data_IF_020393106953
#
_entry.id   IF_020393106953
#
_cell.length_a   1.000
_cell.length_b   1.000
_cell.length_c   1.000
_cell.angle_alpha   90.00
_cell.angle_beta   90.00
_cell.angle_gamma   90.00
#
_symmetry.space_group_name_H-M   'P 1'
#
loop_
_entity.id
_entity.type
_entity.pdbx_description
1 polymer ?
#
# COMPACT_ATOMS: atom_id res chain seq x y z
N UNK A 1 5.84 5.16 -8.57
CA UNK A 1 6.77 4.69 -7.10
C UNK A 1 5.27 5.50 -6.14
N UNK A 2 5.22 4.76 -5.18
CA UNK A 2 4.10 4.72 -4.45
C UNK A 2 4.34 5.15 -3.08
N UNK A 3 3.74 7.17 -2.65
CA UNK A 3 4.46 6.99 -1.40
C UNK A 3 2.75 7.60 -0.76
N UNK A 4 2.30 7.18 0.02
CA UNK A 4 1.00 7.21 0.65
C UNK A 4 1.11 7.80 2.03
N UNK A 5 0.39 8.89 2.66
CA UNK A 5 0.24 8.81 3.98
C UNK A 5 -1.13 8.64 4.38
N UNK A 6 -1.94 8.10 5.39
CA UNK A 6 -3.20 7.90 5.23
C UNK A 6 -3.76 7.67 7.03
N UNK A 7 -4.77 7.62 7.32
CA UNK A 7 -5.32 7.55 8.60
C UNK A 7 -6.31 6.74 8.24
N UNK A 8 -6.29 5.38 8.97
CA UNK A 8 -7.55 4.38 9.05
C UNK A 8 -7.93 4.37 10.10
N UNK A 9 -9.53 4.12 10.36
CA UNK A 9 -10.24 4.17 11.34
C UNK A 9 -10.79 2.20 10.96
N UNK A 10 -10.60 1.96 12.74
CA UNK A 10 -10.98 0.51 12.75
C UNK A 10 -12.14 0.80 13.58
N UNK A 11 -12.74 -0.72 13.24
CA UNK A 11 -13.85 -0.99 14.80
C UNK A 11 -13.29 -0.12 16.54
N UNK A 12 -14.68 -0.08 17.08
CA UNK A 12 -14.31 1.19 18.63
C UNK A 12 -13.82 2.16 18.20
N UNK A 13 -13.75 2.73 17.16
CA UNK A 13 -12.82 4.11 16.74
C UNK A 13 -11.41 4.14 17.07
N UNK A 14 -10.48 3.13 17.05
CA UNK A 14 -9.06 2.74 16.82
C UNK A 14 -8.71 3.47 15.32
N UNK A 15 -7.55 4.45 15.57
CA UNK A 15 -6.97 4.66 14.26
C UNK A 15 -5.57 4.46 14.60
N UNK A 16 -5.43 4.63 12.93
CA UNK A 16 -3.82 3.94 12.51
C UNK A 16 -3.47 4.46 11.21
N UNK A 17 -2.56 5.64 11.44
CA UNK A 17 -1.61 6.11 10.37
C UNK A 17 -0.65 5.15 10.13
N UNK A 18 -0.41 5.29 8.56
CA UNK A 18 -0.39 4.70 7.37
C UNK A 18 0.27 5.41 6.58
N UNK A 19 2.15 5.02 6.68
CA UNK A 19 2.77 5.39 5.51
C UNK A 19 3.56 4.25 4.49
N UNK A 20 3.35 4.61 3.80
CA UNK A 20 3.64 3.26 2.05
C UNK A 20 4.34 3.85 1.48
N UNK A 21 5.89 2.70 1.47
CA UNK A 21 6.70 3.14 0.44
C UNK A 21 6.76 1.89 -0.65
N UNK A 22 6.53 2.03 -1.74
CA UNK A 22 6.57 1.02 -3.00
C UNK A 22 6.98 1.60 -4.44
N UNK A 23 6.58 0.44 -4.99
CA UNK A 23 6.72 0.36 -6.43
C UNK A 23 5.10 -0.46 -7.09
N UNK A 24 4.56 0.07 -8.25
CA UNK A 24 3.80 -0.46 -8.96
C UNK A 24 4.63 -1.16 -10.19
N UNK A 25 4.54 -2.58 -10.20
CA UNK A 25 5.30 -3.23 -11.60
C UNK A 25 4.36 -2.99 -12.68
N UNK A 26 4.21 -1.84 -13.22
CA UNK A 26 3.30 -1.55 -14.38
C UNK A 26 3.58 -2.44 -15.57
N UNK A 27 2.51 -3.08 -16.55
CA UNK A 27 2.53 -3.68 -18.29
C UNK A 27 3.84 -2.25 -18.73
N UNK A 28 4.83 -3.19 -19.62
CA UNK A 28 5.68 -2.62 -20.15
C UNK A 28 5.11 -3.20 -21.62
N UNK A 29 4.92 -1.70 -22.54
CA UNK A 29 5.44 -0.54 -22.03
C UNK A 29 4.09 0.20 -21.49
N UNK A 30 4.89 0.89 -20.50
CA UNK A 30 3.43 2.28 -19.63
C UNK A 30 2.99 2.92 -20.57
N UNK A 31 1.74 3.73 -20.87
CA UNK A 31 1.15 4.76 -21.42
C UNK A 31 2.20 6.06 -21.00
N UNK A 32 2.37 7.10 -22.21
CA UNK A 32 2.93 8.19 -22.41
C UNK A 32 2.12 9.10 -21.08
N UNK A 33 2.84 9.80 -20.81
CA UNK A 33 2.43 10.92 -19.85
C UNK A 33 0.85 11.88 -20.52
N UNK A 34 1.22 11.98 -21.55
CA UNK A 34 0.32 12.79 -22.49
C UNK A 34 -0.94 11.98 -22.50
N UNK A 35 -1.08 10.95 -22.73
CA UNK A 35 -2.23 10.10 -23.22
C UNK A 35 -2.93 9.88 -21.35
N UNK A 36 -2.05 9.69 -20.35
CA UNK A 36 -2.58 9.68 -18.87
C UNK A 36 -3.38 10.68 -18.58
N UNK A 37 -2.75 11.92 -19.11
CA UNK A 37 -2.86 13.94 -18.98
C UNK A 37 -4.35 13.66 -19.73
N UNK A 38 -4.88 13.31 -20.57
CA UNK A 38 -6.22 13.26 -21.37
C UNK A 38 -6.88 13.16 -20.61
N UNK A 39 -8.04 14.06 -20.02
CA UNK A 39 -9.49 13.37 -19.37
C UNK A 39 -10.22 12.53 -19.69
N UNK A 40 -10.18 12.42 -21.18
CA UNK A 40 -10.96 11.27 -21.93
C UNK A 40 -10.15 9.74 -21.25
N UNK A 41 -8.76 9.98 -21.08
CA UNK A 41 -8.30 8.64 -20.21
C UNK A 41 -8.67 8.10 -19.38
N UNK A 42 -8.98 6.93 -19.49
CA UNK A 42 -9.32 5.43 -18.84
C UNK A 42 -8.22 4.28 -18.77
N UNK A 43 -7.72 4.15 -17.02
CA UNK A 43 -7.25 2.79 -16.69
C UNK A 43 -7.81 1.72 -16.74
N UNK A 44 -6.95 1.07 -17.80
CA UNK A 44 -7.24 -0.45 -17.89
C UNK A 44 -7.69 -1.11 -16.94
N UNK A 45 -8.84 -2.02 -16.77
CA UNK A 45 -9.38 -3.07 -16.11
C UNK A 45 -8.20 -4.00 -15.94
N UNK A 46 -7.22 -3.76 -15.69
CA UNK A 46 -5.90 -4.44 -15.22
C UNK A 46 -5.35 -4.55 -13.21
N UNK A 47 -5.14 -5.63 -13.04
CA UNK A 47 -4.07 -6.21 -11.74
C UNK A 47 -3.08 -5.53 -11.77
N UNK A 48 -2.50 -4.88 -11.74
CA UNK A 48 -1.17 -4.36 -11.67
C UNK A 48 -0.10 -4.76 -10.74
N UNK A 49 1.04 -5.59 -10.39
CA UNK A 49 1.73 -6.24 -9.46
C UNK A 49 2.19 -4.81 -8.51
N UNK A 50 2.48 -5.05 -7.21
CA UNK A 50 3.05 -3.79 -6.60
C UNK A 50 3.40 -4.72 -5.13
N UNK A 51 5.13 -4.16 -4.53
CA UNK A 51 5.54 -4.35 -3.51
C UNK A 51 5.75 -3.25 -2.79
N UNK A 52 6.67 -3.15 -1.81
CA UNK A 52 7.04 -1.94 -1.01
C UNK A 52 6.77 -2.51 0.37
N UNK A 53 6.82 -1.20 1.64
CA UNK A 53 6.91 -1.59 3.24
C UNK A 53 5.77 -0.06 3.07
N UNK A 54 5.27 -0.68 4.81
CA UNK A 54 4.52 0.30 5.56
C UNK A 54 4.92 0.59 7.00
N UNK A 55 4.87 1.30 7.46
CA UNK A 55 4.75 1.68 8.86
C UNK A 55 3.16 2.03 9.30
N UNK A 56 2.91 1.99 10.34
CA UNK A 56 1.32 1.83 11.34
C UNK A 56 1.52 2.50 12.68
N UNK A 57 1.77 3.78 12.37
CA UNK A 57 1.98 4.62 14.05
C UNK A 57 0.68 4.30 14.13
N UNK A 58 0.67 4.26 15.45
CA UNK A 58 -1.36 4.15 16.32
C UNK A 58 -0.67 4.84 17.65
N UNK A 59 -1.92 5.23 18.53
CA UNK A 59 -2.22 5.70 19.85
C UNK A 59 -3.09 4.29 20.53
N UNK A 60 -3.85 3.25 19.55
CA UNK A 60 -4.40 2.00 20.43
C UNK A 60 -3.46 1.08 20.53
N UNK A 61 -3.67 1.04 22.29
CA UNK A 61 -2.44 0.38 23.20
C UNK A 61 -2.57 -1.48 23.16
N UNK A 62 -3.75 -1.56 22.53
CA UNK A 62 -3.42 -3.15 21.95
C UNK A 62 -3.09 -3.36 20.60
N UNK A 63 -2.62 -2.28 20.02
CA UNK A 63 -1.98 -2.30 19.03
C UNK A 63 -0.48 -2.12 18.68
N UNK A 64 -0.06 -1.59 19.70
CA UNK A 64 1.38 -1.02 20.55
C UNK A 64 2.30 -2.32 19.29
N UNK A 65 2.45 -3.04 19.30
CA UNK A 65 3.19 -4.14 18.41
C UNK A 65 3.47 -3.43 16.64
N UNK A 66 2.29 -2.56 16.78
CA UNK A 66 2.35 -1.61 15.00
C UNK A 66 3.87 -0.85 14.95
N UNK A 67 3.85 -0.27 16.28
CA UNK A 67 4.94 0.62 16.20
C UNK A 67 6.48 0.54 16.71
N UNK A 68 6.58 -0.99 16.75
CA UNK A 68 7.47 -1.62 17.25
C UNK A 68 8.17 -2.16 15.53
N UNK A 69 7.48 -2.21 14.29
CA UNK A 69 7.89 -3.43 13.41
C UNK A 69 7.71 -2.42 12.02
N UNK A 70 8.73 -2.63 11.31
CA UNK A 70 7.99 -2.71 9.52
C UNK A 70 7.48 -3.81 9.14
N UNK A 71 6.69 -3.28 7.89
CA UNK A 71 5.79 -4.79 7.42
C UNK A 71 6.29 -4.25 5.85
N UNK A 72 6.79 -5.30 5.01
CA UNK A 72 6.71 -5.55 3.51
C UNK A 72 5.78 -6.23 3.02
N UNK A 73 4.96 -5.71 1.76
CA UNK A 73 3.72 -6.00 1.14
C UNK A 73 4.06 -6.65 -0.06
N UNK A 74 3.47 -7.03 -0.69
CA UNK A 74 2.54 -7.60 -2.52
C UNK A 74 1.38 -7.65 -2.27
N UNK A 75 1.14 -7.52 -3.27
CA UNK A 75 -0.15 -7.49 -3.87
C UNK A 75 -0.27 -7.14 -5.46
N UNK A 76 -1.48 -6.60 -5.45
CA UNK A 76 -2.11 -5.68 -7.18
C UNK A 76 -2.95 -4.68 -6.43
N UNK A 77 -2.62 -3.63 -7.80
CA UNK A 77 -3.40 -2.12 -7.62
C UNK A 77 -4.58 -2.35 -9.17
N UNK A 78 -5.49 -2.38 -9.35
CA UNK A 78 -6.43 -2.41 -10.62
C UNK A 78 -7.19 -0.54 -10.34
N UNK A 79 -6.15 0.15 -11.10
CA UNK A 79 -6.48 1.63 -11.09
C UNK A 79 -8.23 1.89 -11.72
N UNK A 80 -8.53 1.17 -12.87
CA UNK A 80 -10.03 0.96 -13.36
C UNK A 80 -10.79 0.62 -12.70
N UNK A 81 -10.89 -0.16 -11.44
CA UNK A 81 -11.44 -0.37 -10.40
C UNK A 81 -11.29 0.56 -9.12
N UNK A 82 -10.35 0.90 -8.64
CA UNK A 82 -10.14 1.43 -8.04
C UNK A 82 -9.66 0.94 -6.87
N UNK A 83 -9.56 -0.58 -6.67
CA UNK A 83 -9.39 -1.71 -5.72
C UNK A 83 -7.67 -2.16 -5.42
N UNK A 84 -7.70 -2.00 -4.33
CA UNK A 84 -6.15 -2.51 -3.97
C UNK A 84 -6.50 -4.10 -3.47
N UNK A 85 -5.47 -4.63 -3.45
CA UNK A 85 -5.67 -5.65 -2.44
C UNK A 85 -3.97 -6.14 -2.16
N UNK A 86 -3.52 -5.96 -1.28
CA UNK A 86 -2.42 -6.25 -0.38
C UNK A 86 -2.11 -7.47 0.27
N UNK A 87 -0.91 -7.90 0.80
CA UNK A 87 -0.93 -8.27 2.04
C UNK A 87 0.65 -8.16 2.36
N UNK A 88 0.38 -7.78 3.62
CA UNK A 88 1.41 -7.26 4.47
C UNK A 88 2.20 -8.53 5.26
N UNK A 89 3.54 -8.44 5.75
CA UNK A 89 3.76 -9.38 6.80
C UNK A 89 5.43 -8.80 7.31
N UNK A 90 5.45 -9.18 8.80
CA UNK A 90 6.49 -7.97 9.68
C UNK A 90 7.82 -8.26 8.97
N UNK A 91 8.59 -7.60 9.14
CA UNK A 91 10.38 -7.72 8.39
C UNK A 91 11.11 -7.65 9.55
N UNK A 92 10.47 -7.48 10.85
CA UNK A 92 11.30 -7.99 12.30
C UNK A 92 11.38 -9.83 11.92
N UNK A 93 12.80 -9.54 11.81
CA UNK A 93 13.35 -11.15 12.76
C UNK A 93 12.81 -11.14 13.71
N UNK A 94 12.39 -12.58 13.93
CA UNK A 94 12.37 -13.15 15.12
C UNK A 94 13.44 -13.39 15.96
N UNK A 95 14.19 -12.60 16.35
CA UNK A 95 16.00 -13.82 17.01
C UNK A 95 15.10 -14.78 17.90
N UNK A 96 15.23 -16.07 17.72
CA UNK A 96 15.32 -17.22 18.04
C UNK A 96 16.23 -17.55 19.12
N UNK A 97 15.98 -17.36 20.22
CA UNK A 97 16.77 -17.81 21.33
C UNK A 97 16.34 -19.16 21.62
#
# INVERSE_FOLDING_TARGET
>A
MVDVRQLFSGEGGRTVATEVHGYVAAPSPAPPLEEVADPAFVWPDADLPMHGSVVLPTAAPELQALNSTVYGFTGTVNVGRGELRVRAHSLARVLVA
#
